data_IF_245360781417
#
_entry.id   IF_245360781417
#
_cell.length_a   1.000
_cell.length_b   1.000
_cell.length_c   1.000
_cell.angle_alpha   90.00
_cell.angle_beta   90.00
_cell.angle_gamma   90.00
#
_symmetry.space_group_name_H-M   'P 1'
#
loop_
_entity.id
_entity.type
_entity.pdbx_description
1 polymer ?
#
# COMPACT_ATOMS: atom_id res chain seq x y z
N UNK A 1 -12.45 18.12 -2.47
CA UNK A 1 -11.56 16.91 -2.27
C UNK A 1 -11.92 16.37 -3.60
N UNK A 2 -11.42 15.62 -4.51
CA UNK A 2 -11.03 14.41 -5.40
C UNK A 2 -11.15 13.28 -4.12
N UNK A 3 -12.12 12.54 -4.23
CA UNK A 3 -12.25 11.06 -3.53
C UNK A 3 -11.41 10.31 -3.83
N UNK A 4 -10.70 9.57 -3.00
CA UNK A 4 -9.62 8.79 -3.21
C UNK A 4 -10.35 7.66 -4.19
N UNK A 5 -9.69 7.32 -5.20
CA UNK A 5 -10.11 6.23 -5.87
C UNK A 5 -9.39 4.98 -5.84
N UNK A 6 -9.68 4.19 -4.82
CA UNK A 6 -8.47 2.84 -4.36
C UNK A 6 -8.42 2.41 -5.64
N UNK A 7 -7.15 1.56 -5.99
CA UNK A 7 -6.55 0.58 -6.84
C UNK A 7 -7.82 -0.55 -7.08
N UNK A 8 -7.69 -1.33 -8.19
CA UNK A 8 -8.87 -2.08 -8.71
C UNK A 8 -8.65 -3.33 -8.19
N UNK A 9 -7.11 -3.63 -7.84
CA UNK A 9 -6.05 -4.71 -7.60
C UNK A 9 -5.99 -4.91 -5.79
N UNK A 10 -6.71 -5.83 -5.75
CA UNK A 10 -6.97 -6.25 -4.03
C UNK A 10 -5.67 -6.06 -3.18
N UNK A 11 -4.54 -7.19 -3.86
CA UNK A 11 -3.54 -7.06 -2.81
C UNK A 11 -2.69 -5.35 -2.63
N UNK A 12 -2.94 -4.97 -4.15
CA UNK A 12 -2.48 -3.20 -3.94
C UNK A 12 -3.12 -2.60 -2.98
N UNK A 13 -4.71 -2.38 -3.00
CA UNK A 13 -5.67 -1.60 -2.08
C UNK A 13 -4.65 -2.08 -0.64
N UNK A 14 -4.99 -3.29 -0.48
CA UNK A 14 -4.62 -3.52 1.23
C UNK A 14 -3.59 -3.20 1.42
N UNK A 15 -2.08 -3.15 0.36
CA UNK A 15 -0.99 -2.49 0.53
C UNK A 15 -0.80 -1.29 0.93
N UNK A 16 -1.51 -0.92 0.01
CA UNK A 16 -1.79 0.76 0.52
C UNK A 16 -2.51 1.28 1.68
N UNK A 17 -3.52 0.68 2.04
CA UNK A 17 -4.08 0.79 3.40
C UNK A 17 -3.16 0.31 4.52
N UNK A 18 -2.66 -0.33 4.56
CA UNK A 18 -1.43 -0.61 5.60
C UNK A 18 -0.13 0.06 5.66
N UNK A 19 0.35 0.54 4.56
CA UNK A 19 1.28 1.64 5.11
C UNK A 19 0.57 3.30 4.87
N UNK A 20 -0.71 3.38 4.64
CA UNK A 20 -1.29 4.44 5.18
C UNK A 20 -1.32 4.43 6.87
N UNK A 21 -1.82 3.51 7.10
CA UNK A 21 -2.57 3.04 8.34
C UNK A 21 -1.67 3.23 9.20
N UNK A 22 -0.28 2.77 9.09
CA UNK A 22 0.71 2.56 9.94
C UNK A 22 2.11 3.91 9.80
N UNK A 23 1.31 4.98 8.98
CA UNK A 23 2.48 5.92 9.11
C UNK A 23 3.67 5.67 8.38
N UNK A 24 3.65 4.92 7.45
CA UNK A 24 4.47 4.54 6.28
C UNK A 24 5.77 3.47 7.14
N UNK A 25 5.40 2.92 8.52
CA UNK A 25 6.53 1.95 8.87
C UNK A 25 6.50 0.70 8.72
N UNK A 26 4.89 0.07 8.20
CA UNK A 26 4.56 -1.10 7.55
C UNK A 26 4.19 -1.05 6.09
N UNK A 27 3.98 -1.84 5.12
CA UNK A 27 4.01 -2.83 3.70
C UNK A 27 4.70 -1.56 2.88
N UNK A 28 6.25 -1.14 3.08
CA UNK A 28 6.96 -0.74 2.71
C UNK A 28 8.09 -1.56 1.35
N UNK A 29 7.35 -3.04 1.12
CA UNK A 29 8.06 -3.96 1.24
C UNK A 29 6.87 -4.57 -0.22
N UNK A 30 7.38 -5.02 -1.30
CA UNK A 30 6.80 -5.93 -2.33
C UNK A 30 6.11 -6.96 -1.78
N UNK A 31 5.04 -7.41 -0.95
CA UNK A 31 4.47 -8.11 -0.58
C UNK A 31 5.26 -9.25 0.94
N UNK A 32 6.07 -10.43 0.33
CA UNK A 32 6.80 -10.89 0.88
C UNK A 32 8.09 -10.90 0.51
N UNK A 33 8.70 -10.31 -0.83
CA UNK A 33 9.20 -10.52 -1.34
C UNK A 33 10.68 -9.58 -0.90
N UNK A 34 10.63 -9.10 0.23
CA UNK A 34 11.38 -8.14 0.95
C UNK A 34 12.52 -6.95 -0.13
N UNK A 35 11.37 -7.03 -1.54
CA UNK A 35 11.97 -5.80 -2.33
C UNK A 35 11.01 -4.74 -2.01
N UNK A 36 12.02 -3.59 -2.13
CA UNK A 36 11.39 -2.65 -1.88
C UNK A 36 10.38 -1.68 -2.61
N UNK A 37 9.40 -1.30 -2.24
CA UNK A 37 7.63 -1.04 -3.01
C UNK A 37 7.37 0.51 -3.00
N UNK A 38 7.48 1.17 -4.08
CA UNK A 38 6.66 2.75 -4.05
C UNK A 38 5.82 2.52 -4.00
N UNK A 39 4.76 3.32 -3.28
CA UNK A 39 3.97 3.01 -2.77
C UNK A 39 2.88 4.47 -3.04
#
# INVERSE_FOLDING_TARGET
>A
MTEYIPPTIEWVRKQVELYEASGGTQGSTLMETGMPCII
#
